data_IF_753533204269
#
_entry.id   IF_753533204269
#
_cell.length_a   1.000
_cell.length_b   1.000
_cell.length_c   1.000
_cell.angle_alpha   90.00
_cell.angle_beta   90.00
_cell.angle_gamma   90.00
#
_symmetry.space_group_name_H-M   'P 1'
#
loop_
_entity.id
_entity.type
_entity.pdbx_description
1 polymer ?
#
# COMPACT_ATOMS: atom_id res chain seq x y z
N UNK A 1 12.56 -61.80 -51.42
CA UNK A 1 13.34 -60.36 -51.34
C UNK A 1 12.84 -59.76 -49.76
N UNK A 2 13.18 -60.27 -48.83
CA UNK A 2 12.97 -59.45 -47.35
C UNK A 2 13.25 -57.78 -47.82
N UNK A 3 12.67 -57.00 -47.12
CA UNK A 3 12.85 -55.68 -46.25
C UNK A 3 11.74 -55.07 -45.05
N UNK A 4 12.04 -55.67 -43.94
CA UNK A 4 11.30 -55.25 -43.29
C UNK A 4 12.05 -54.01 -42.67
N UNK A 5 11.13 -52.69 -42.48
CA UNK A 5 11.79 -51.40 -41.87
C UNK A 5 11.27 -51.29 -40.51
N UNK A 6 12.41 -51.51 -39.69
CA UNK A 6 12.26 -51.19 -38.09
C UNK A 6 12.16 -49.72 -37.82
N UNK A 7 11.45 -48.81 -37.22
CA UNK A 7 10.87 -47.81 -36.78
C UNK A 7 11.80 -47.62 -35.16
N UNK A 8 12.58 -46.75 -35.10
CA UNK A 8 12.79 -46.46 -33.86
C UNK A 8 12.40 -45.32 -32.86
N UNK A 9 11.50 -46.08 -32.19
CA UNK A 9 10.56 -44.43 -31.21
C UNK A 9 11.11 -44.32 -29.94
N UNK A 10 12.11 -42.96 -30.01
CA UNK A 10 12.45 -42.60 -28.94
C UNK A 10 11.78 -42.08 -27.92
N UNK A 11 11.38 -42.77 -26.79
CA UNK A 11 11.12 -41.90 -25.43
C UNK A 11 11.98 -40.81 -24.81
N UNK A 12 11.31 -39.61 -25.17
CA UNK A 12 11.61 -38.90 -24.40
C UNK A 12 11.29 -38.59 -22.84
N UNK A 13 12.07 -39.38 -22.11
CA UNK A 13 11.81 -38.94 -20.93
C UNK A 13 11.68 -37.56 -20.20
N UNK A 14 10.33 -36.80 -20.00
CA UNK A 14 10.25 -35.56 -19.33
C UNK A 14 10.13 -36.24 -18.00
N UNK A 15 10.98 -35.27 -17.64
CA UNK A 15 11.86 -35.39 -16.15
C UNK A 15 10.23 -34.73 -15.42
N UNK A 16 9.76 -34.98 -14.24
CA UNK A 16 8.68 -33.95 -13.12
C UNK A 16 9.72 -32.92 -13.07
N UNK A 17 8.34 -32.19 -13.31
CA UNK A 17 9.13 -30.24 -13.36
C UNK A 17 8.65 -29.95 -12.22
N UNK A 18 10.24 -30.40 -11.07
CA UNK A 18 9.92 -30.04 -9.44
C UNK A 18 9.44 -28.49 -9.52
N UNK A 19 7.82 -28.58 -9.14
CA UNK A 19 7.25 -27.26 -8.32
C UNK A 19 8.38 -26.69 -7.59
N UNK A 20 9.20 -25.11 -8.39
CA UNK A 20 10.12 -24.70 -7.61
C UNK A 20 9.68 -24.04 -5.85
N UNK A 21 10.19 -24.66 -5.39
CA UNK A 21 9.45 -23.85 -4.00
C UNK A 21 9.60 -22.74 -3.20
N UNK A 22 8.47 -22.18 -3.02
CA UNK A 22 8.75 -20.44 -2.60
C UNK A 22 9.76 -20.02 -1.86
N UNK A 23 11.01 -19.76 -2.11
CA UNK A 23 12.38 -18.82 -1.18
C UNK A 23 11.51 -18.08 0.31
N UNK A 24 12.33 -19.37 1.33
CA UNK A 24 11.92 -19.15 2.28
C UNK A 24 11.71 -17.67 2.64
N UNK A 25 12.42 -16.92 2.04
CA UNK A 25 13.16 -15.44 1.87
C UNK A 25 11.81 -14.39 2.28
N UNK A 26 11.56 -15.00 1.14
CA UNK A 26 10.28 -14.30 0.34
C UNK A 26 8.65 -14.33 1.62
N UNK A 27 9.00 -15.34 1.97
CA UNK A 27 7.77 -15.66 3.00
C UNK A 27 8.12 -14.82 4.23
N UNK A 28 9.17 -14.65 4.75
CA UNK A 28 9.89 -13.96 5.57
C UNK A 28 9.47 -12.50 5.36
N UNK A 29 9.84 -12.12 4.90
CA UNK A 29 9.44 -10.57 3.95
C UNK A 29 8.36 -10.34 4.33
N UNK A 30 7.10 -11.08 3.73
CA UNK A 30 5.79 -10.60 3.71
C UNK A 30 4.92 -11.46 5.08
N UNK A 31 5.51 -12.08 5.93
CA UNK A 31 4.63 -12.14 6.86
C UNK A 31 4.70 -11.13 7.80
N UNK A 32 3.76 -11.23 8.86
CA UNK A 32 3.95 -10.59 9.93
C UNK A 32 2.10 -9.79 9.78
N UNK A 33 1.64 -8.29 10.31
CA UNK A 33 0.40 -7.72 10.21
C UNK A 33 0.47 -7.20 9.30
N UNK A 34 -0.38 -6.86 8.34
CA UNK A 34 -1.29 -5.68 7.42
C UNK A 34 -2.59 -5.30 7.36
N UNK A 35 -2.59 -4.00 7.16
CA UNK A 35 -4.01 -3.45 7.02
C UNK A 35 -4.67 -3.97 5.38
N UNK A 36 -6.09 -4.38 5.56
CA UNK A 36 -6.95 -4.57 3.97
C UNK A 36 -7.92 -3.21 4.44
N UNK A 37 -7.34 -2.86 3.19
CA UNK A 37 -8.77 -1.62 3.56
C UNK A 37 -9.08 -0.99 2.19
N UNK A 38 -10.60 -0.77 1.95
CA UNK A 38 -10.94 -0.17 0.75
C UNK A 38 -10.13 1.20 0.14
N UNK A 39 -10.14 1.10 -0.68
CA UNK A 39 -9.09 2.45 -1.43
C UNK A 39 -9.52 3.79 -1.36
N UNK A 40 -10.61 3.97 -1.64
CA UNK A 40 -12.02 5.07 -0.99
C UNK A 40 -11.45 6.17 0.34
N UNK A 41 -10.65 5.15 1.64
CA UNK A 41 -10.37 5.41 2.53
C UNK A 41 -11.49 5.04 3.89
N UNK A 42 -12.65 4.28 3.40
CA UNK A 42 -13.10 3.66 4.61
C UNK A 42 -12.12 2.80 5.79
N UNK A 43 -12.75 2.57 6.80
CA UNK A 43 -12.27 1.61 7.57
C UNK A 43 -12.20 0.46 7.09
N UNK A 44 -10.77 -0.55 7.16
CA UNK A 44 -10.10 -1.97 6.87
C UNK A 44 -9.86 -2.42 8.15
N UNK A 45 -9.51 -3.49 8.22
CA UNK A 45 -8.88 -4.50 9.17
C UNK A 45 -7.69 -5.16 8.70
N UNK A 46 -7.48 -5.43 10.45
CA UNK A 46 -6.06 -5.72 9.53
C UNK A 46 -5.95 -7.87 9.89
N UNK A 47 -4.99 -8.05 8.88
CA UNK A 47 -4.61 -9.64 9.36
C UNK A 47 -3.09 -10.00 9.38
N UNK A 48 -2.95 -11.03 9.86
CA UNK A 48 -1.92 -11.74 10.02
C UNK A 48 -1.70 -12.65 9.18
N UNK A 49 -0.11 -12.65 8.43
CA UNK A 49 0.43 -13.73 7.32
C UNK A 49 1.13 -14.18 8.39
N UNK A 50 1.43 -15.48 8.43
CA UNK A 50 2.15 -16.63 8.68
C UNK A 50 2.87 -17.15 7.85
N UNK A 51 3.75 -17.76 8.64
CA UNK A 51 5.53 -18.82 7.77
C UNK A 51 4.93 -20.05 7.77
N UNK A 52 3.32 -20.64 8.46
CA UNK A 52 3.35 -21.95 8.95
C UNK A 52 2.38 -22.05 7.92
N UNK A 53 2.66 -23.49 7.30
CA UNK A 53 1.89 -23.82 5.83
C UNK A 53 0.23 -23.91 7.21
N UNK A 54 -0.67 -24.11 5.98
CA UNK A 54 -1.93 -24.15 5.94
C UNK A 54 -2.68 -25.09 4.38
N UNK A 55 -3.44 -25.31 4.78
CA UNK A 55 -4.84 -25.76 3.17
C UNK A 55 -4.19 -24.52 2.40
N UNK A 56 -3.76 -24.33 1.29
CA UNK A 56 -3.86 -23.49 0.28
C UNK A 56 -2.78 -22.13 0.16
N UNK A 57 -2.01 -22.87 1.02
CA UNK A 57 -0.65 -22.14 0.78
C UNK A 57 0.31 -22.12 2.66
N UNK A 58 -0.40 -20.77 2.93
CA UNK A 58 0.62 -19.94 3.86
C UNK A 58 -0.53 -19.88 5.33
N UNK A 59 -0.38 -19.86 6.48
CA UNK A 59 -1.71 -19.38 7.47
C UNK A 59 -1.85 -18.32 7.51
N UNK A 60 -3.08 -17.78 7.51
CA UNK A 60 -3.77 -15.99 7.55
C UNK A 60 -4.92 -16.02 8.77
N UNK A 61 -4.62 -15.40 9.65
CA UNK A 61 -5.62 -14.87 10.67
C UNK A 61 -6.62 -12.85 10.40
N UNK A 62 -7.69 -13.42 9.96
CA UNK A 62 -8.38 -11.74 9.97
C UNK A 62 -8.34 -11.74 12.00
N UNK A 63 -8.84 -10.03 11.98
CA UNK A 63 -9.33 -9.70 12.97
C UNK A 63 -10.73 -9.31 13.28
N UNK A 64 -11.24 -9.95 14.52
CA UNK A 64 -12.73 -9.40 14.77
C UNK A 64 -14.08 -8.87 13.84
N UNK A 65 -13.38 -7.38 13.51
CA UNK A 65 -13.61 -6.68 12.72
C UNK A 65 -13.69 -6.60 11.43
N UNK A 66 -13.15 -7.68 10.79
CA UNK A 66 -12.73 -8.05 9.14
C UNK A 66 -14.24 -8.07 8.39
N UNK A 67 -15.43 -9.20 9.22
CA UNK A 67 -16.43 -9.52 8.69
C UNK A 67 -17.23 -8.58 8.38
N UNK A 68 -17.22 -7.17 9.33
CA UNK A 68 -18.20 -5.98 9.26
C UNK A 68 -17.28 -5.32 8.20
N UNK A 69 -15.77 -5.30 8.43
CA UNK A 69 -15.28 -3.81 7.55
C UNK A 69 -15.16 -4.63 6.06
N UNK A 70 -14.36 -5.50 6.23
CA UNK A 70 -14.07 -6.11 4.64
C UNK A 70 -14.37 -7.61 4.21
N UNK A 71 -16.03 -7.42 4.64
CA UNK A 71 -16.80 -9.38 4.47
C UNK A 71 -15.98 -9.88 3.14
N UNK A 72 -15.29 -9.23 2.40
CA UNK A 72 -15.38 -10.49 1.11
C UNK A 72 -13.80 -11.22 1.75
N UNK A 73 -13.22 -10.84 2.36
CA UNK A 73 -11.88 -11.68 3.27
C UNK A 73 -12.24 -12.01 4.62
N UNK A 74 -13.61 -12.06 5.06
CA UNK A 74 -14.03 -12.29 6.63
C UNK A 74 -13.76 -14.02 7.15
N UNK A 75 -13.58 -14.69 5.97
CA UNK A 75 -13.41 -16.21 6.13
C UNK A 75 -11.95 -16.37 5.87
N UNK A 76 -10.98 -15.81 5.41
CA UNK A 76 -9.85 -15.65 4.58
C UNK A 76 -8.87 -16.38 6.15
N UNK A 77 -8.41 -17.85 5.59
CA UNK A 77 -7.66 -18.58 5.91
C UNK A 77 -6.17 -19.05 5.54
N UNK A 78 -6.08 -18.89 4.36
CA UNK A 78 -4.95 -18.85 3.48
C UNK A 78 -4.09 -17.70 2.85
N UNK A 79 -2.85 -17.50 2.94
CA UNK A 79 -2.53 -16.88 1.67
C UNK A 79 -1.49 -17.50 0.90
N UNK A 80 -0.93 -16.90 -0.29
CA UNK A 80 -0.34 -17.43 -1.34
C UNK A 80 0.56 -16.53 -2.13
N UNK A 81 1.53 -16.44 -2.40
CA UNK A 81 2.49 -15.28 -2.80
C UNK A 81 3.35 -15.75 -4.05
N UNK A 82 2.07 -16.49 -4.83
CA UNK A 82 2.40 -16.98 -6.44
C UNK A 82 2.03 -15.71 -7.20
N UNK A 83 2.58 -15.20 -7.99
CA UNK A 83 2.32 -14.49 -9.15
C UNK A 83 1.37 -13.12 -8.99
N UNK A 84 2.13 -12.16 -6.97
CA UNK A 84 1.40 -11.15 -6.47
C UNK A 84 1.11 -11.78 -5.29
N UNK A 85 0.36 -11.34 -4.59
CA UNK A 85 -0.41 -12.04 -3.82
C UNK A 85 -1.65 -12.71 -3.24
N UNK A 86 -2.04 -13.40 -2.84
CA UNK A 86 -3.85 -14.02 -2.63
C UNK A 86 -4.08 -14.13 -1.65
N UNK A 87 -5.47 -14.16 -0.89
CA UNK A 87 -5.89 -14.80 -0.15
C UNK A 87 -6.87 -15.62 -0.24
N UNK A 88 -7.06 -16.73 0.54
CA UNK A 88 -7.77 -17.96 -0.12
C UNK A 88 -8.43 -18.04 1.51
N UNK A 89 -9.91 -18.65 0.80
CA UNK A 89 -10.68 -18.99 2.48
C UNK A 89 -10.62 -21.07 2.77
N UNK A 90 -11.31 -21.45 3.02
CA UNK A 90 -10.96 -22.41 4.19
C UNK A 90 -11.25 -23.60 2.64
N UNK A 91 -12.00 -23.38 1.62
CA UNK A 91 -12.01 -24.37 0.50
C UNK A 91 -11.24 -23.70 -0.38
N UNK A 92 -10.48 -23.32 -0.46
CA UNK A 92 -8.93 -22.48 -1.42
C UNK A 92 -9.53 -21.93 -2.89
N UNK A 93 -10.89 -21.48 -2.53
CA UNK A 93 -11.41 -20.64 -3.36
C UNK A 93 -10.32 -19.04 -3.08
N UNK A 94 -10.09 -18.48 -3.84
CA UNK A 94 -9.69 -17.18 -4.24
C UNK A 94 -10.80 -15.89 -3.71
N UNK A 95 -10.33 -15.22 -2.45
CA UNK A 95 -11.03 -14.34 -1.87
C UNK A 95 -11.05 -12.73 -2.79
N UNK A 96 -9.19 -12.43 -2.62
CA UNK A 96 -8.53 -11.65 -3.21
C UNK A 96 -7.59 -11.54 -3.71
N UNK A 97 -7.15 -11.53 -5.21
CA UNK A 97 -5.52 -11.40 -5.13
C UNK A 97 -5.17 -10.39 -5.62
N UNK A 98 -4.11 -9.99 -5.07
CA UNK A 98 -3.44 -8.39 -4.66
C UNK A 98 -1.84 -8.52 -6.07
N UNK A 99 -1.95 -7.65 -6.48
CA UNK A 99 -0.87 -6.82 -7.41
C UNK A 99 -0.19 -5.75 -6.06
N UNK A 100 1.34 -6.21 -6.37
CA UNK A 100 2.69 -5.27 -6.05
C UNK A 100 2.95 -4.16 -6.86
N UNK A 101 2.83 -2.94 -5.59
CA UNK A 101 2.79 -1.84 -6.80
C UNK A 101 4.30 -1.13 -6.12
N UNK A 102 4.67 0.03 -6.92
CA UNK A 102 6.71 0.06 -6.69
C UNK A 102 6.71 0.55 -5.44
N UNK A 103 5.77 1.31 -4.19
CA UNK A 103 5.97 1.29 -2.89
C UNK A 103 5.46 0.38 -1.69
N UNK A 104 5.72 -0.91 -2.03
CA UNK A 104 5.78 -2.31 -1.33
C UNK A 104 4.14 -2.22 -0.94
N UNK A 105 3.17 -1.39 -1.05
CA UNK A 105 1.68 -1.95 -1.26
C UNK A 105 1.19 -3.01 -2.68
N UNK A 106 0.59 -3.30 -1.88
CA UNK A 106 -0.69 -3.82 -2.91
C UNK A 106 -1.82 -3.61 -3.40
N UNK A 107 -2.33 -3.89 -4.54
CA UNK A 107 -3.83 -3.40 -5.19
C UNK A 107 -4.51 -4.72 -5.74
N UNK A 108 -6.20 -4.78 -5.08
CA UNK A 108 -6.64 -5.84 -5.22
C UNK A 108 -6.58 -5.79 -7.11
N UNK A 109 -6.91 -7.06 -7.68
CA UNK A 109 -6.82 -7.40 -8.96
C UNK A 109 -8.63 -7.63 -8.80
N UNK A 110 -9.10 -7.51 -10.69
CA UNK A 110 -10.09 -8.07 -11.02
C UNK A 110 -10.23 -9.35 -10.28
N UNK A 111 -11.75 -10.15 -10.04
CA UNK A 111 -13.09 -8.71 -10.07
C UNK A 111 -13.64 -7.93 -8.98
N UNK A 112 -12.42 -7.74 -7.94
CA UNK A 112 -12.68 -7.02 -6.61
C UNK A 112 -11.75 -5.81 -6.54
N UNK A 113 -11.93 -4.97 -7.30
CA UNK A 113 -10.88 -4.10 -7.39
C UNK A 113 -11.59 -2.90 -6.42
N UNK A 114 -10.45 -2.72 -5.62
CA UNK A 114 -10.43 -1.36 -4.57
C UNK A 114 -10.54 -1.48 -3.45
N UNK A 115 -9.47 -2.87 -3.06
CA UNK A 115 -9.09 -3.19 -1.95
C UNK A 115 -7.06 -2.81 -2.15
N UNK A 116 -6.95 -2.11 -0.81
CA UNK A 116 -5.33 -2.41 -1.13
C UNK A 116 -4.56 -2.80 0.41
N UNK A 117 -3.85 -3.44 0.15
CA UNK A 117 -3.07 -4.00 1.40
C UNK A 117 -1.49 -3.11 1.41
N UNK A 118 -1.82 -2.72 2.75
CA UNK A 118 -0.49 -1.98 3.41
C UNK A 118 -0.18 -2.35 4.57
N UNK A 119 1.50 -1.81 5.05
CA UNK A 119 1.90 -1.86 6.16
C UNK A 119 1.29 -0.44 6.74
N UNK A 120 0.71 -0.86 8.06
CA UNK A 120 -0.13 0.61 8.55
C UNK A 120 0.31 0.38 9.97
N UNK A 121 0.82 1.80 10.17
CA UNK A 121 1.23 1.80 12.04
C UNK A 121 0.18 1.80 13.05
N UNK A 122 0.26 0.76 14.18
CA UNK A 122 -0.74 0.71 15.25
C UNK A 122 -1.78 2.13 15.44
N UNK A 123 -2.82 2.22 15.63
CA UNK A 123 -4.36 2.77 15.46
C UNK A 123 -4.51 3.78 14.42
N UNK A 124 -3.91 3.04 13.08
CA UNK A 124 -4.42 3.37 11.93
C UNK A 124 -4.91 2.28 11.37
N UNK A 125 -6.20 2.20 10.57
CA UNK A 125 -7.41 1.49 10.29
C UNK A 125 -8.25 1.85 8.99
N UNK A 126 -7.50 2.80 8.52
CA UNK A 126 -7.65 2.73 6.84
C UNK A 126 -6.52 3.64 6.08
N UNK A 127 -6.82 3.92 5.11
CA UNK A 127 -5.62 4.86 3.83
C UNK A 127 -6.21 6.10 3.40
N UNK A 128 -5.34 7.29 3.23
CA UNK A 128 -5.67 8.24 3.53
C UNK A 128 -6.54 8.49 2.24
N UNK A 129 -7.99 9.72 2.48
CA UNK A 129 -8.74 10.12 1.45
C UNK A 129 -8.63 11.53 1.59
N UNK A 130 -8.70 12.57 0.15
CA UNK A 130 -8.62 13.64 0.22
C UNK A 130 -9.75 14.19 0.81
N UNK A 131 -10.74 13.98 0.99
CA UNK A 131 -11.72 15.06 2.32
C UNK A 131 -10.90 14.60 3.58
N UNK A 132 -11.18 13.62 3.78
CA UNK A 132 -9.93 13.83 5.57
C UNK A 132 -8.32 14.53 5.65
N UNK A 133 -8.05 14.56 4.24
CA UNK A 133 -6.35 15.39 3.68
C UNK A 133 -6.81 17.15 4.15
N UNK A 134 -7.81 17.48 3.83
CA UNK A 134 -8.48 19.10 3.25
C UNK A 134 -7.81 19.89 4.82
N UNK A 135 -7.53 20.95 4.62
CA UNK A 135 -7.47 22.02 5.65
C UNK A 135 -6.41 22.58 5.80
N UNK A 136 -5.94 22.90 7.26
CA UNK A 136 -4.47 23.39 7.75
C UNK A 136 -3.50 22.50 8.59
N UNK A 137 -2.24 22.14 8.14
CA UNK A 137 -1.26 21.52 8.73
C UNK A 137 0.02 22.80 9.28
N UNK A 138 0.73 21.69 9.86
CA UNK A 138 1.54 22.22 10.19
C UNK A 138 2.33 20.91 9.88
N UNK A 139 3.48 21.51 9.01
CA UNK A 139 4.74 20.57 8.87
C UNK A 139 6.14 21.12 9.51
N UNK A 140 6.30 19.79 10.51
CA UNK A 140 7.68 19.64 11.36
C UNK A 140 8.56 18.57 11.48
N UNK A 141 9.78 18.63 11.93
CA UNK A 141 10.31 17.74 12.81
C UNK A 141 9.31 16.85 13.72
N UNK A 142 9.67 15.33 13.57
CA UNK A 142 9.01 14.87 14.75
C UNK A 142 9.66 15.39 16.05
N UNK A 143 8.28 15.83 16.71
CA UNK A 143 8.37 16.18 18.24
C UNK A 143 9.29 17.44 18.44
N UNK A 144 9.34 18.43 17.08
CA UNK A 144 10.59 19.26 17.25
C UNK A 144 10.05 20.41 16.04
N UNK A 145 10.74 21.01 15.95
CA UNK A 145 10.22 22.91 15.04
C UNK A 145 9.76 22.35 14.24
N UNK A 146 9.06 23.67 14.08
CA UNK A 146 7.80 23.79 13.17
C UNK A 146 8.37 24.32 11.66
N UNK A 147 8.51 23.51 10.50
CA UNK A 147 8.96 24.22 9.57
C UNK A 147 8.62 25.16 8.66
N UNK A 148 6.99 24.87 8.72
CA UNK A 148 6.48 25.35 7.79
C UNK A 148 4.48 25.08 7.96
N UNK A 149 3.61 26.47 8.04
CA UNK A 149 2.59 25.86 7.64
C UNK A 149 2.20 25.42 5.97
N UNK A 150 1.23 24.82 5.85
CA UNK A 150 0.88 24.46 4.88
C UNK A 150 -0.99 24.43 4.73
N UNK A 151 -1.68 24.92 3.42
CA UNK A 151 -3.37 24.62 3.60
C UNK A 151 -3.21 23.56 2.19
N UNK A 152 -3.84 22.25 2.64
CA UNK A 152 -4.21 21.26 1.49
C UNK A 152 -5.81 22.01 1.19
N UNK A 153 -6.01 22.59 0.20
CA UNK A 153 -6.67 23.40 -0.44
C UNK A 153 -7.83 21.67 -0.94
N UNK A 154 -8.79 22.07 -1.59
CA UNK A 154 -10.46 21.31 -1.83
C UNK A 154 -10.93 21.64 -3.38
N UNK A 155 -9.50 22.57 -3.26
CA UNK A 155 -10.02 23.33 -5.36
C UNK A 155 -8.64 22.76 -5.78
N UNK A 156 -8.80 22.49 -7.48
CA UNK A 156 -7.42 21.87 -8.12
C UNK A 156 -6.72 23.51 -8.36
N UNK A 157 -5.39 22.89 -8.46
CA UNK A 157 -4.56 24.64 -8.66
C UNK A 157 -4.94 24.78 -10.03
N UNK A 158 -4.70 26.01 -10.49
CA UNK A 158 -4.94 26.70 -11.37
C UNK A 158 -4.24 25.89 -12.70
N UNK A 159 -5.56 25.38 -13.88
CA UNK A 159 -4.96 24.52 -15.11
C UNK A 159 -4.59 23.43 -15.01
N UNK A 160 -4.93 22.77 -13.18
CA UNK A 160 -5.41 21.04 -13.61
C UNK A 160 -6.71 20.37 -12.58
N UNK A 161 -7.09 20.04 -13.62
CA UNK A 161 -8.13 18.90 -12.90
C UNK A 161 -8.11 18.08 -12.13
N UNK A 162 -7.20 17.54 -11.75
CA UNK A 162 -6.66 15.69 -11.36
C UNK A 162 -5.97 16.02 -10.01
N UNK A 163 -5.81 16.98 -9.37
CA UNK A 163 -5.23 17.77 -8.39
C UNK A 163 -5.75 18.64 -7.18
N UNK A 164 -5.47 18.29 -5.79
CA UNK A 164 -5.62 19.98 -5.17
C UNK A 164 -4.20 20.59 -5.11
N UNK A 165 -4.96 22.00 -4.90
CA UNK A 165 -3.70 22.59 -4.80
C UNK A 165 -3.18 23.17 -3.08
N UNK A 166 -2.29 22.99 -3.29
CA UNK A 166 -1.39 23.49 -1.93
C UNK A 166 -1.09 24.72 -1.55
N UNK A 167 -1.04 25.90 -0.41
CA UNK A 167 -0.80 26.42 -0.22
C UNK A 167 -0.12 26.86 0.71
N UNK A 168 1.67 26.95 0.92
CA UNK A 168 2.27 27.19 1.62
C UNK A 168 2.42 28.40 2.19
N UNK A 169 2.52 28.92 3.58
CA UNK A 169 2.47 29.68 4.36
C UNK A 169 4.00 30.73 3.94
N UNK A 170 4.33 31.63 3.68
CA UNK A 170 5.89 32.29 3.39
C UNK A 170 6.41 32.61 4.37
N UNK A 171 5.67 33.47 5.58
CA UNK A 171 5.93 33.76 6.40
C UNK A 171 6.38 33.21 7.43
N UNK A 172 7.93 33.04 7.78
CA UNK A 172 7.87 31.85 9.13
C UNK A 172 8.32 30.75 8.63
N UNK A 173 8.32 30.34 6.93
CA UNK A 173 8.47 28.95 6.94
C UNK A 173 10.04 29.01 6.50
N UNK A 174 11.00 27.46 6.89
CA UNK A 174 12.21 27.34 6.70
C UNK A 174 12.72 27.19 5.08
N UNK A 175 13.42 28.12 4.65
CA UNK A 175 14.15 27.68 3.46
C UNK A 175 13.95 26.39 2.63
N UNK A 176 14.16 25.50 3.22
CA UNK A 176 14.18 24.06 2.87
C UNK A 176 12.80 23.65 2.70
N UNK A 177 12.18 24.13 2.96
CA UNK A 177 10.34 24.09 2.24
C UNK A 177 10.23 25.02 0.72
N UNK A 178 10.34 25.88 1.14
CA UNK A 178 9.87 27.14 0.40
C UNK A 178 10.66 27.00 -1.28
N UNK A 179 12.16 26.46 -1.36
CA UNK A 179 12.08 25.83 -2.26
C UNK A 179 11.95 24.52 -2.75
N UNK A 180 11.04 23.53 -2.27
CA UNK A 180 10.53 22.83 -2.80
C UNK A 180 9.20 23.01 -3.45
N UNK A 181 8.73 24.74 -3.70
CA UNK A 181 8.15 25.40 -4.34
C UNK A 181 6.52 24.50 -4.36
N UNK A 182 6.01 23.93 -3.18
CA UNK A 182 4.99 22.73 -3.42
C UNK A 182 3.97 23.90 -3.71
N UNK A 183 2.87 22.82 -4.82
CA UNK A 183 2.12 23.70 -5.59
C UNK A 183 0.52 22.71 -5.53
N UNK A 184 0.35 21.51 -5.69
CA UNK A 184 -0.30 20.91 -5.94
C UNK A 184 -0.26 19.65 -4.97
N UNK A 185 -1.07 18.49 -4.40
CA UNK A 185 -0.83 17.34 -3.77
C UNK A 185 -2.24 16.51 -4.14
N UNK A 186 -2.17 15.14 -4.15
CA UNK A 186 -2.88 13.73 -3.95
C UNK A 186 -3.11 12.82 -3.01
N UNK A 187 -4.04 12.31 -3.30
CA UNK A 187 -3.66 10.76 -2.43
C UNK A 187 -3.34 9.76 -3.68
N UNK A 188 -2.34 9.25 -3.62
CA UNK A 188 -2.55 7.73 -4.56
C UNK A 188 -2.19 7.00 -3.51
N UNK A 189 -2.76 5.83 -3.08
CA UNK A 189 -3.11 5.38 -1.78
C UNK A 189 -2.17 4.34 -1.84
N UNK A 190 -1.36 3.70 -0.94
CA UNK A 190 -1.51 4.52 0.64
C UNK A 190 -1.07 5.73 0.96
N UNK A 191 -0.71 6.64 0.06
CA UNK A 191 0.32 8.17 0.45
C UNK A 191 -0.76 9.09 0.12
N UNK A 192 -0.31 10.19 0.72
CA UNK A 192 -0.88 11.98 0.51
C UNK A 192 0.97 12.21 -0.11
N UNK A 193 0.81 12.76 -1.45
CA UNK A 193 1.85 13.33 -2.20
C UNK A 193 2.37 14.66 -2.17
N UNK A 194 3.04 15.35 -1.61
CA UNK A 194 3.08 16.96 -1.98
C UNK A 194 3.97 17.16 -3.34
N UNK A 195 3.50 17.93 -4.52
CA UNK A 195 4.22 18.23 -5.56
C UNK A 195 4.47 19.57 -5.65
N UNK A 196 6.15 19.43 -5.59
CA UNK A 196 6.50 20.83 -6.36
C UNK A 196 6.93 21.26 -7.82
N UNK A 197 6.76 22.86 -8.51
CA UNK A 197 6.33 23.16 -9.47
C UNK A 197 7.75 22.44 -10.39
N UNK A 198 8.83 22.35 -10.02
CA UNK A 198 9.80 22.33 -10.09
C UNK A 198 10.42 20.25 -10.26
N UNK A 199 9.64 19.58 -10.26
CA UNK A 199 9.48 18.52 -10.25
C UNK A 199 9.74 17.65 -8.81
N UNK A 200 10.37 18.14 -7.64
CA UNK A 200 10.08 18.12 -6.15
C UNK A 200 8.99 17.24 -5.52
N UNK A 201 8.54 16.48 -4.97
CA UNK A 201 7.50 16.01 -4.18
C UNK A 201 8.37 15.75 -2.76
N UNK A 202 7.27 14.86 -1.62
CA UNK A 202 7.30 15.15 -0.62
C UNK A 202 5.99 13.71 -0.45
N UNK A 203 6.30 12.74 -0.12
CA UNK A 203 5.09 11.45 -0.25
C UNK A 203 5.33 10.92 1.58
N UNK A 204 4.11 11.04 2.14
CA UNK A 204 3.83 10.31 3.65
C UNK A 204 2.64 9.62 3.64
N UNK A 205 2.83 9.00 4.71
CA UNK A 205 2.15 7.64 4.73
C UNK A 205 0.53 8.46 6.07
N UNK A 206 -0.01 7.51 6.35
CA UNK A 206 -1.03 7.83 7.28
C UNK A 206 -0.72 7.81 9.03
N UNK A 207 -0.26 8.27 9.69
CA UNK A 207 -0.31 7.68 11.41
C UNK A 207 -1.44 8.31 12.17
N UNK A 208 -1.17 8.07 13.20
CA UNK A 208 -2.20 8.23 14.03
C UNK A 208 -2.56 9.60 14.61
N UNK A 209 -1.71 10.57 14.57
CA UNK A 209 -1.63 12.23 14.55
C UNK A 209 -1.89 12.92 13.55
N UNK A 210 -1.61 12.36 12.23
CA UNK A 210 -1.55 13.12 10.96
C UNK A 210 -0.91 12.05 10.25
N UNK A 211 0.05 12.83 8.98
CA UNK A 211 1.09 12.33 8.22
C UNK A 211 2.35 12.11 8.38
N UNK A 212 3.00 11.18 8.16
CA UNK A 212 4.74 10.98 8.22
C UNK A 212 5.02 10.76 6.90
N UNK A 213 6.10 11.13 6.87
CA UNK A 213 7.02 11.30 5.48
C UNK A 213 7.54 10.02 5.59
N UNK A 214 7.00 9.06 4.33
CA UNK A 214 7.45 7.94 3.58
C UNK A 214 9.22 7.66 4.00
N UNK A 215 9.45 6.84 4.50
CA UNK A 215 10.72 6.42 5.12
C UNK A 215 11.24 5.75 3.46
N UNK A 216 10.86 5.36 2.81
CA UNK A 216 11.07 5.00 1.71
C UNK A 216 12.04 6.14 0.70
N UNK A 217 11.59 7.31 0.73
CA UNK A 217 12.05 8.17 -0.02
C UNK A 217 13.82 9.42 0.92
N UNK A 218 13.33 8.76 1.91
CA UNK A 218 14.81 9.19 2.95
C UNK A 218 14.80 10.30 3.05
N UNK A 219 15.54 10.98 3.24
CA UNK A 219 16.12 12.21 3.95
C UNK A 219 15.61 12.35 5.41
N UNK A 220 15.39 13.58 5.55
CA UNK A 220 15.23 13.91 7.26
C UNK A 220 13.81 13.89 7.73
N UNK A 221 13.32 12.95 8.68
CA UNK A 221 12.43 12.88 8.97
C UNK A 221 11.05 13.93 9.21
N UNK A 222 10.22 14.38 8.13
CA UNK A 222 9.07 15.10 8.41
C UNK A 222 7.52 14.69 9.16
N UNK A 223 6.69 15.37 9.59
CA UNK A 223 5.40 15.02 10.00
C UNK A 223 4.44 15.90 9.44
N UNK A 224 3.08 16.07 9.17
CA UNK A 224 2.01 16.64 9.15
C UNK A 224 1.71 16.37 10.06
N UNK A 225 0.46 17.57 10.60
CA UNK A 225 0.01 17.78 11.97
C UNK A 225 -0.66 18.47 11.64
N UNK A 226 -2.19 18.75 12.01
CA UNK A 226 -3.36 19.45 11.81
C UNK A 226 -3.42 20.53 13.24
N UNK A 227 -2.97 21.73 12.13
CA UNK A 227 -3.32 22.96 13.57
C UNK A 227 -4.53 22.86 14.18
N UNK A 228 -3.83 22.62 15.43
CA UNK A 228 -5.25 22.77 16.48
C UNK A 228 -5.74 24.08 16.43
N UNK A 229 -6.84 24.34 16.34
CA UNK A 229 -7.82 25.70 16.42
C UNK A 229 -7.84 25.67 18.10
N UNK A 230 -7.77 27.03 18.91
CA UNK A 230 -7.23 26.96 20.09
C UNK A 230 -8.88 27.10 20.45
#
# INVERSE_FOLDING_TARGET
MIRAALTLLTLALAAPSQAQGIDPSILRTLAGTWLVAPANGEPGCRVTLATTTSIGGYGLTTSPDCARRVPVIADAAAWHPVDGLSFLGPTRQTLLAFRENEDASYSAMEPDPGYVLVRAPDGVDRVPNARDAFGDWVMRRPGGEILCRVHLSDRPPPGGQESYAVRVTPQGCQASVTRLRLASWRIEAPKLVLYGLDGNSLSFLLGPAGFTKDPAEGGRPLVLERVRRP
#
